data_IF_757006812971
#
_entry.id   IF_757006812971
#
_cell.length_a   1.000
_cell.length_b   1.000
_cell.length_c   1.000
_cell.angle_alpha   90.00
_cell.angle_beta   90.00
_cell.angle_gamma   90.00
#
_symmetry.space_group_name_H-M   'P 1'
#
loop_
_entity.id
_entity.type
_entity.pdbx_description
1 polymer ?
#
# COMPACT_ATOMS: atom_id res chain seq x y z
N UNK A 1 -26.26 4.41 8.99
CA UNK A 1 -24.78 4.49 8.45
C UNK A 1 -24.78 2.88 7.93
N UNK A 2 -24.40 3.00 6.73
CA UNK A 2 -24.55 1.31 6.31
C UNK A 2 -23.05 1.36 6.71
N UNK A 3 -22.56 -0.18 6.75
CA UNK A 3 -21.38 -0.81 7.31
C UNK A 3 -20.61 -1.33 6.24
N UNK A 4 -19.78 -0.87 5.64
CA UNK A 4 -18.55 -1.39 4.65
C UNK A 4 -18.03 -2.52 5.38
N UNK A 5 -17.86 -3.82 4.77
CA UNK A 5 -16.82 -4.70 4.63
C UNK A 5 -15.73 -5.33 3.80
N UNK A 6 -14.60 -4.86 3.78
CA UNK A 6 -13.76 -5.34 2.64
C UNK A 6 -13.74 -7.33 2.83
N UNK A 7 -13.90 -7.96 1.55
CA UNK A 7 -14.05 -9.51 1.54
C UNK A 7 -12.64 -10.15 0.81
N UNK A 8 -11.59 -9.84 2.11
CA UNK A 8 -9.79 -10.39 1.33
C UNK A 8 -10.44 -12.19 1.25
N UNK A 9 -9.80 -12.80 0.15
CA UNK A 9 -10.26 -13.66 -0.84
C UNK A 9 -8.49 -14.64 -1.51
N UNK A 10 -8.84 -15.69 -1.46
CA UNK A 10 -7.97 -16.07 -2.78
C UNK A 10 -9.09 -16.12 -3.92
N UNK A 11 -8.67 -16.31 -5.44
CA UNK A 11 -9.35 -16.40 -6.27
C UNK A 11 -10.00 -17.78 -6.60
N UNK A 12 -9.74 -18.85 -5.75
CA UNK A 12 -10.12 -20.10 -5.69
C UNK A 12 -11.38 -20.17 -4.60
N UNK A 13 -10.88 -19.47 -3.56
CA UNK A 13 -12.45 -19.33 -2.31
C UNK A 13 -13.68 -18.63 -2.74
N UNK A 14 -13.17 -17.91 -3.88
CA UNK A 14 -14.36 -17.29 -4.72
C UNK A 14 -15.39 -17.55 -4.58
N UNK A 15 -15.94 -18.74 -4.81
CA UNK A 15 -17.49 -19.19 -5.30
C UNK A 15 -18.22 -19.16 -3.35
N UNK A 16 -17.09 -19.16 -2.74
CA UNK A 16 -17.80 -19.74 -1.46
C UNK A 16 -18.09 -18.38 -0.48
N UNK A 17 -16.85 -17.13 -0.76
CA UNK A 17 -17.65 -15.82 -0.58
C UNK A 17 -18.37 -15.02 -1.12
N UNK A 18 -18.66 -15.29 -2.21
CA UNK A 18 -19.96 -14.94 -3.19
C UNK A 18 -21.10 -15.42 -2.07
N UNK A 19 -21.33 -16.38 -1.54
CA UNK A 19 -22.56 -16.99 -0.69
C UNK A 19 -22.68 -15.84 0.48
N UNK A 20 -21.34 -15.53 0.81
CA UNK A 20 -21.79 -15.18 2.69
C UNK A 20 -21.58 -13.55 2.06
N UNK A 21 -21.40 -13.10 0.80
CA UNK A 21 -21.19 -12.00 0.73
C UNK A 21 -23.05 -11.57 0.20
N UNK A 22 -23.82 -12.72 -0.43
CA UNK A 22 -25.01 -12.64 -0.60
C UNK A 22 -25.79 -12.22 0.62
N UNK A 23 -25.59 -13.05 1.48
CA UNK A 23 -26.20 -13.16 2.60
C UNK A 23 -25.49 -11.82 3.60
N UNK A 24 -24.28 -11.03 3.73
CA UNK A 24 -24.50 -9.72 4.32
C UNK A 24 -25.10 -8.91 3.58
N UNK A 25 -25.09 -8.58 1.96
CA UNK A 25 -26.17 -7.54 1.15
C UNK A 25 -27.81 -7.87 1.81
N UNK A 26 -28.16 -8.87 2.15
CA UNK A 26 -29.21 -9.58 2.29
C UNK A 26 -29.86 -8.78 3.56
N UNK A 27 -28.80 -8.49 4.50
CA UNK A 27 -28.89 -7.72 5.72
C UNK A 27 -28.29 -6.50 6.15
N UNK A 28 -28.21 -5.63 4.69
CA UNK A 28 -27.89 -4.03 4.80
C UNK A 28 -26.46 -3.73 4.88
N UNK A 29 -25.58 -5.10 5.19
CA UNK A 29 -24.32 -4.50 5.09
C UNK A 29 -23.18 -4.52 3.55
N UNK A 30 -22.76 -3.67 3.34
CA UNK A 30 -21.62 -3.54 1.95
C UNK A 30 -21.12 -4.05 2.37
N UNK A 31 -20.90 -4.89 1.31
CA UNK A 31 -20.07 -6.24 1.00
C UNK A 31 -19.37 -5.97 -0.34
N UNK A 32 -17.95 -5.18 -0.09
CA UNK A 32 -17.17 -5.22 -1.14
C UNK A 32 -15.99 -6.33 -1.63
N UNK A 33 -16.28 -6.81 -2.68
CA UNK A 33 -15.74 -8.15 -3.50
C UNK A 33 -14.83 -7.58 -4.86
N UNK A 34 -13.91 -7.56 -5.15
CA UNK A 34 -12.99 -7.44 -6.44
C UNK A 34 -13.82 -7.75 -7.36
N UNK A 35 -14.73 -8.72 -7.88
CA UNK A 35 -14.98 -8.87 -9.19
C UNK A 35 -16.67 -7.72 -9.12
N UNK A 36 -16.99 -7.46 -7.91
CA UNK A 36 -18.05 -7.01 -8.56
C UNK A 36 -17.77 -5.41 -8.88
N UNK A 37 -17.45 -4.95 -7.48
CA UNK A 37 -17.19 -3.31 -6.93
C UNK A 37 -15.92 -3.06 -7.52
N UNK A 38 -15.29 -3.27 -8.59
CA UNK A 38 -13.88 -3.07 -9.23
C UNK A 38 -14.09 -2.69 -10.43
N UNK A 39 -13.99 -1.61 -11.32
CA UNK A 39 -14.41 -1.20 -12.59
C UNK A 39 -12.99 -2.24 -13.08
N UNK A 40 -13.62 -2.82 -14.62
CA UNK A 40 -12.12 -3.34 -15.15
C UNK A 40 -11.53 -2.27 -16.14
N UNK A 41 -10.60 -2.51 -16.20
CA UNK A 41 -9.55 -2.24 -16.94
C UNK A 41 -8.40 -0.48 -15.66
N UNK A 42 -9.00 -0.43 -14.59
CA UNK A 42 -8.18 0.32 -13.51
C UNK A 42 -7.33 -1.11 -12.82
N UNK A 43 -6.25 -0.40 -11.96
CA UNK A 43 -5.69 -1.08 -11.64
C UNK A 43 -6.42 -0.76 -10.41
N UNK A 44 -6.25 -2.67 -9.18
CA UNK A 44 -7.26 -2.67 -8.05
C UNK A 44 -6.87 -2.17 -6.82
N UNK A 45 -5.59 -1.89 -6.92
CA UNK A 45 -4.79 -1.14 -5.97
C UNK A 45 -5.85 -0.02 -6.05
N UNK A 46 -5.42 0.58 -7.09
CA UNK A 46 -6.10 2.46 -7.01
C UNK A 46 -7.63 2.57 -6.12
N UNK A 47 -8.53 1.28 -6.59
CA UNK A 47 -9.65 1.24 -6.40
C UNK A 47 -10.05 0.63 -5.02
N UNK A 48 -9.39 -0.11 -4.77
CA UNK A 48 -8.89 -0.57 -2.78
C UNK A 48 -8.95 0.79 -2.20
N UNK A 49 -8.10 1.92 -2.74
CA UNK A 49 -7.13 2.87 -1.95
C UNK A 49 -8.72 3.90 -2.22
N UNK A 50 -9.32 4.12 -2.79
CA UNK A 50 -11.24 4.82 -3.06
C UNK A 50 -11.71 4.10 -2.03
N UNK A 51 -12.04 2.86 -1.88
CA UNK A 51 -12.65 2.34 -0.79
C UNK A 51 -12.40 1.98 0.60
N UNK A 52 -11.02 2.29 0.78
CA UNK A 52 -10.27 1.67 2.29
C UNK A 52 -10.52 2.59 2.99
N UNK A 53 -10.95 3.95 2.79
CA UNK A 53 -11.50 5.10 3.36
C UNK A 53 -12.74 4.98 3.78
N UNK A 54 -13.60 4.39 3.10
CA UNK A 54 -14.80 3.93 3.99
C UNK A 54 -15.31 2.69 4.08
N UNK A 55 -14.16 1.67 4.29
CA UNK A 55 -14.75 0.10 4.55
C UNK A 55 -14.24 0.53 6.37
N UNK A 56 -15.38 -0.01 7.22
CA UNK A 56 -15.34 0.09 8.74
C UNK A 56 -14.12 -1.83 8.84
N UNK A 57 -14.72 -2.56 8.51
CA UNK A 57 -13.92 -3.91 8.53
C UNK A 57 -13.20 -4.47 7.45
N UNK A 58 -12.78 -5.43 7.62
CA UNK A 58 -12.10 -6.35 6.39
C UNK A 58 -11.97 -8.07 7.17
N UNK A 59 -12.52 -9.05 6.31
CA UNK A 59 -13.14 -10.29 6.68
C UNK A 59 -11.88 -10.82 5.66
N UNK A 60 -11.41 -11.90 6.42
CA UNK A 60 -10.29 -12.63 5.57
C UNK A 60 -10.35 -13.66 5.63
N UNK A 61 -11.07 -14.29 4.15
CA UNK A 61 -11.35 -15.50 4.07
C UNK A 61 -10.33 -16.34 3.25
N UNK A 62 -10.31 -18.04 4.31
CA UNK A 62 -9.08 -19.22 4.12
C UNK A 62 -10.56 -20.29 4.05
N UNK A 63 -10.61 -20.50 2.60
CA UNK A 63 -10.68 -22.08 2.03
C UNK A 63 -10.15 -22.58 1.48
N UNK A 64 -10.43 -23.68 0.61
CA UNK A 64 -9.40 -24.49 -0.02
C UNK A 64 -8.08 -24.27 -0.60
N UNK A 65 -7.68 -23.44 -0.67
CA UNK A 65 -5.99 -23.18 -1.54
C UNK A 65 -5.43 -23.17 -0.29
N UNK A 66 -4.27 -23.79 -1.23
CA UNK A 66 -3.17 -24.44 0.00
C UNK A 66 -2.59 -23.07 0.51
N UNK A 67 -2.78 -22.04 -0.32
CA UNK A 67 -2.16 -20.99 0.95
C UNK A 67 -3.48 -19.94 1.23
N UNK A 68 -3.47 -19.72 2.38
CA UNK A 68 -4.08 -18.11 2.48
C UNK A 68 -4.11 -16.78 1.79
N UNK A 69 -4.84 -15.87 1.55
CA UNK A 69 -4.73 -14.67 1.19
C UNK A 69 -3.47 -13.80 1.30
N UNK A 70 -2.90 -13.58 2.64
CA UNK A 70 -1.63 -13.12 2.85
C UNK A 70 -0.13 -13.94 2.72
N UNK A 71 -0.56 -14.87 1.61
CA UNK A 71 0.88 -15.27 0.79
C UNK A 71 1.00 -14.62 -0.54
N UNK A 72 0.16 -13.81 -1.29
CA UNK A 72 0.06 -12.57 -1.86
C UNK A 72 0.53 -11.52 -1.07
N UNK A 73 1.70 -11.07 -1.58
CA UNK A 73 1.88 -9.70 -1.07
C UNK A 73 1.42 -9.00 -1.04
N UNK A 74 0.76 -8.65 -2.05
CA UNK A 74 -0.09 -7.46 -2.26
C UNK A 74 -1.27 -6.64 -1.05
N UNK A 75 -2.48 -8.25 -0.87
CA UNK A 75 -3.03 -8.52 -0.30
C UNK A 75 -2.56 -8.59 1.49
N UNK A 76 -1.32 -8.85 1.64
CA UNK A 76 -0.69 -9.26 2.93
C UNK A 76 0.07 -7.48 3.33
N UNK A 77 0.00 -6.32 2.43
CA UNK A 77 0.05 -4.80 2.84
C UNK A 77 -0.85 -4.12 2.79
N UNK A 78 -1.97 -4.59 2.15
CA UNK A 78 -3.48 -4.39 2.93
C UNK A 78 -4.08 -5.08 3.94
N UNK A 79 -3.74 -6.25 4.25
CA UNK A 79 -3.80 -6.51 5.66
C UNK A 79 -2.93 -5.64 6.79
N UNK A 80 -1.70 -4.98 6.49
CA UNK A 80 -0.75 -4.39 7.16
C UNK A 80 -1.58 -2.85 7.16
N UNK A 81 -1.66 -2.05 6.52
CA UNK A 81 -2.58 -0.87 6.19
C UNK A 81 -3.55 -0.98 7.24
N UNK A 82 -4.98 -2.06 7.27
CA UNK A 82 -6.04 -2.57 7.85
C UNK A 82 -5.73 -2.22 9.52
N UNK A 83 -4.65 -3.06 9.74
CA UNK A 83 -3.72 -2.76 11.19
C UNK A 83 -3.54 -1.32 11.77
N UNK A 84 -3.40 -0.55 10.81
CA UNK A 84 -2.65 0.68 11.30
C UNK A 84 -3.52 1.59 11.03
N UNK A 85 -4.50 1.41 10.47
CA UNK A 85 -6.04 2.44 10.70
C UNK A 85 -6.86 1.71 11.18
N UNK A 86 -6.48 0.64 12.02
CA UNK A 86 -7.22 0.19 13.39
C UNK A 86 -8.45 -0.40 12.94
N UNK A 87 -8.62 -0.76 11.71
CA UNK A 87 -10.12 -1.26 11.47
C UNK A 87 -10.20 -2.55 12.14
N UNK A 88 -12.00 -2.93 11.88
CA UNK A 88 -12.23 -4.65 12.47
C UNK A 88 -11.72 -5.09 11.68
N UNK A 89 -10.86 -6.06 11.81
CA UNK A 89 -10.50 -7.76 11.09
C UNK A 89 -10.36 -8.81 11.97
N UNK A 90 -11.12 -9.59 11.00
CA UNK A 90 -11.40 -10.97 11.00
C UNK A 90 -10.96 -11.67 9.85
N UNK A 91 -10.63 -13.37 10.56
CA UNK A 91 -10.30 -14.39 10.01
C UNK A 91 -11.45 -14.99 9.38
N UNK A 92 -12.28 -15.75 8.59
CA UNK A 92 -12.96 -15.83 8.40
C UNK A 92 -12.78 -17.54 8.11
N UNK A 93 -12.76 -19.15 8.78
CA UNK A 93 -12.59 -20.47 7.91
C UNK A 93 -13.70 -20.98 7.01
N UNK A 94 -13.59 -20.73 5.98
CA UNK A 94 -14.64 -21.68 4.75
C UNK A 94 -15.03 -22.67 4.97
N UNK A 95 -15.84 -24.07 4.85
CA UNK A 95 -16.11 -25.00 5.27
C UNK A 95 -15.05 -25.92 4.42
N UNK A 96 -15.02 -25.72 3.06
CA UNK A 96 -13.47 -26.21 1.89
C UNK A 96 -12.64 -25.95 2.68
N UNK A 97 -11.69 -25.45 3.67
CA UNK A 97 -10.33 -25.48 4.53
C UNK A 97 -10.06 -26.87 4.99
N UNK A 98 -9.27 -27.41 4.75
CA UNK A 98 -9.22 -28.51 4.69
C UNK A 98 -7.49 -28.85 6.08
N UNK A 99 -7.42 -27.42 6.46
CA UNK A 99 -6.45 -27.37 7.34
C UNK A 99 -7.02 -27.26 8.81
N UNK A 100 -6.35 -27.91 9.87
CA UNK A 100 -7.09 -28.02 11.21
C UNK A 100 -6.45 -26.53 11.66
N UNK A 101 -7.43 -26.01 12.76
CA UNK A 101 -6.93 -24.80 13.41
C UNK A 101 -5.29 -24.77 13.67
N UNK A 102 -5.02 -25.63 14.22
CA UNK A 102 -3.13 -25.33 14.67
C UNK A 102 -2.46 -25.70 13.30
N UNK A 103 -2.66 -26.11 12.20
CA UNK A 103 -1.87 -26.17 11.07
C UNK A 103 -2.24 -24.44 10.28
N UNK A 104 -3.41 -23.99 10.38
CA UNK A 104 -3.52 -22.47 10.13
C UNK A 104 -3.34 -21.33 11.12
N UNK A 105 -3.02 -21.62 12.02
CA UNK A 105 -2.00 -20.70 13.63
C UNK A 105 -0.39 -20.77 12.67
N UNK A 106 0.18 -21.95 12.47
CA UNK A 106 1.38 -22.17 12.15
C UNK A 106 1.64 -21.51 10.62
N UNK A 107 0.46 -21.50 9.89
CA UNK A 107 1.24 -20.68 8.57
C UNK A 107 0.58 -19.35 8.62
N UNK A 108 -0.36 -18.70 9.48
CA UNK A 108 -1.08 -17.44 9.60
C UNK A 108 0.17 -16.65 9.92
N UNK A 109 0.25 -15.56 9.75
CA UNK A 109 1.29 -14.58 10.18
C UNK A 109 0.77 -14.18 11.21
N UNK A 110 1.57 -13.73 12.59
CA UNK A 110 1.84 -13.73 13.74
C UNK A 110 0.27 -12.57 14.38
N UNK A 111 0.59 -11.44 13.66
CA UNK A 111 -0.51 -10.47 13.80
C UNK A 111 -2.23 -10.99 13.46
N UNK A 112 -1.73 -11.87 12.34
CA UNK A 112 -3.36 -12.42 12.49
C UNK A 112 -3.47 -13.54 12.99
N UNK A 113 -3.18 -13.95 14.00
CA UNK A 113 -3.22 -15.13 15.38
C UNK A 113 -4.25 -14.30 16.72
N UNK A 114 -3.60 -13.46 16.42
CA UNK A 114 -4.26 -12.76 17.44
C UNK A 114 -5.84 -12.35 17.29
N UNK A 115 -6.37 -11.77 16.50
CA UNK A 115 -7.46 -11.80 15.85
C UNK A 115 -8.65 -12.95 16.38
N UNK A 116 -9.94 -12.74 16.63
CA UNK A 116 -11.03 -13.75 16.94
C UNK A 116 -11.52 -14.36 15.30
N UNK A 117 -11.16 -15.76 15.59
CA UNK A 117 -11.83 -16.35 14.29
C UNK A 117 -12.56 -16.83 14.10
N UNK A 118 -13.26 -16.58 13.08
CA UNK A 118 -15.07 -17.30 12.75
C UNK A 118 -14.70 -18.51 11.85
N UNK A 119 -15.07 -19.67 12.19
CA UNK A 119 -15.30 -20.71 11.58
C UNK A 119 -16.43 -21.45 11.40
N UNK A 120 -16.94 -21.30 9.61
CA UNK A 120 -18.18 -21.75 8.67
C UNK A 120 -17.93 -23.15 9.02
N UNK A 121 -16.84 -24.06 9.59
CA UNK A 121 -17.15 -25.30 9.69
C UNK A 121 -17.86 -26.18 11.02
N UNK A 122 -18.30 -24.91 11.70
CA UNK A 122 -18.74 -25.26 13.09
C UNK A 122 -20.73 -24.13 12.68
N UNK A 123 -21.36 -24.89 13.08
CA UNK A 123 -22.65 -24.25 13.55
C UNK A 123 -23.40 -23.73 14.87
N UNK A 124 -22.22 -23.91 15.68
CA UNK A 124 -22.40 -23.40 17.16
C UNK A 124 -21.22 -22.84 17.94
N UNK A 125 -21.22 -21.58 17.89
CA UNK A 125 -22.13 -20.49 17.64
C UNK A 125 -22.11 -19.81 16.35
N UNK A 126 -23.58 -19.76 15.52
CA UNK A 126 -23.78 -19.30 14.51
C UNK A 126 -22.80 -18.18 13.69
N UNK A 127 -21.78 -18.55 12.94
CA UNK A 127 -20.69 -18.06 12.24
C UNK A 127 -21.17 -17.15 10.93
N UNK A 128 -22.21 -17.30 10.96
CA UNK A 128 -23.11 -15.43 9.97
C UNK A 128 -23.65 -14.31 11.18
N UNK A 129 -23.84 -14.75 12.26
CA UNK A 129 -24.38 -13.78 13.38
C UNK A 129 -22.21 -13.59 13.91
N UNK A 130 -21.64 -14.33 14.31
CA UNK A 130 -20.02 -14.01 14.28
C UNK A 130 -19.66 -12.89 13.71
N UNK A 131 -19.56 -12.97 12.19
CA UNK A 131 -19.09 -12.40 11.11
C UNK A 131 -19.76 -11.01 11.39
N UNK A 132 -21.17 -10.84 11.28
CA UNK A 132 -22.08 -9.72 11.13
C UNK A 132 -21.11 -8.78 12.52
N UNK A 133 -21.27 -9.63 13.35
CA UNK A 133 -20.73 -9.00 15.20
C UNK A 133 -19.33 -8.37 15.07
N UNK A 134 -18.61 -9.41 13.87
CA UNK A 134 -16.90 -8.87 13.94
C UNK A 134 -17.19 -7.50 13.01
N UNK A 135 -17.80 -7.98 12.23
CA UNK A 135 -17.89 -6.36 10.84
C UNK A 135 -18.67 -5.24 11.99
N UNK A 136 -19.79 -5.31 12.17
CA UNK A 136 -20.76 -4.12 13.17
C UNK A 136 -20.15 -3.94 14.63
N UNK A 137 -19.40 -4.63 15.51
CA UNK A 137 -18.80 -4.15 16.38
C UNK A 137 -20.22 -4.34 17.66
N UNK A 138 -21.60 -4.75 16.80
CA UNK A 138 -22.41 -5.05 17.87
C UNK A 138 -23.12 -6.16 18.07
N UNK A 139 -23.04 -7.07 19.05
CA UNK A 139 -23.24 -8.43 19.78
C UNK A 139 -24.87 -8.61 19.42
N UNK A 140 -25.15 -9.08 18.81
CA UNK A 140 -26.83 -9.41 18.46
C UNK A 140 -27.46 -9.90 19.20
N UNK A 141 -27.07 -9.45 20.99
CA UNK A 141 -28.33 -9.91 22.19
C UNK A 141 -28.32 -8.75 23.00
N UNK A 142 -28.61 -7.65 22.41
CA UNK A 142 -29.42 -6.50 23.09
C UNK A 142 -30.38 -5.89 22.48
N UNK A 143 -31.76 -6.84 21.59
CA UNK A 143 -33.17 -5.88 21.58
C UNK A 143 -33.66 -6.97 23.01
N UNK A 144 -34.42 -6.01 24.03
CA UNK A 144 -35.87 -6.48 24.82
C UNK A 144 -36.76 -5.96 23.53
N UNK A 145 -37.51 -7.12 23.47
CA UNK A 145 -38.61 -7.15 22.90
C UNK A 145 -39.13 -5.60 23.35
N UNK A 146 -40.07 -5.23 22.12
CA UNK A 146 -40.82 -4.23 22.34
C UNK A 146 -41.77 -4.13 23.21
N UNK A 147 -42.84 -2.63 23.63
CA UNK A 147 -44.10 -2.54 23.46
C UNK A 147 -44.21 -1.75 22.38
N UNK A 148 -45.11 -1.49 21.36
CA UNK A 148 -45.59 -0.48 20.54
C UNK A 148 -46.25 0.21 21.41
N UNK A 149 -45.92 1.85 21.04
CA UNK A 149 -46.81 3.01 21.42
C UNK A 149 -46.49 4.29 20.49
N UNK A 150 -47.38 4.72 19.98
CA UNK A 150 -47.46 5.89 18.60
C UNK A 150 -46.68 7.24 19.17
N UNK A 151 -46.89 7.76 18.27
CA UNK A 151 -46.54 9.40 17.47
C UNK A 151 -46.38 10.22 18.70
N UNK A 152 -45.30 11.09 18.15
CA UNK A 152 -45.28 12.49 18.03
C UNK A 152 -44.36 13.31 17.43
N UNK A 153 -43.86 13.77 16.69
CA UNK A 153 -43.55 15.35 16.80
C UNK A 153 -43.84 16.49 17.11
N UNK A 154 -42.83 18.20 17.04
CA UNK A 154 -41.46 18.47 16.84
C UNK A 154 -40.99 19.12 18.24
N UNK A 155 -39.68 19.93 18.13
CA UNK A 155 -39.11 20.47 17.30
C UNK A 155 -37.80 21.25 17.98
N UNK A 156 -36.69 21.17 16.74
CA UNK A 156 -35.94 22.47 16.78
C UNK A 156 -35.09 23.04 18.28
N UNK A 157 -33.89 23.44 18.53
CA UNK A 157 -32.58 23.81 18.51
C UNK A 157 -31.21 23.19 19.07
N UNK A 158 -30.42 23.66 18.80
CA UNK A 158 -29.39 25.09 18.07
C UNK A 158 -27.66 24.05 17.71
N UNK A 159 -27.47 24.33 16.53
CA UNK A 159 -25.41 24.58 16.48
C UNK A 159 -24.72 25.06 17.58
N UNK A 160 -24.14 24.74 17.84
CA UNK A 160 -22.43 25.85 16.68
C UNK A 160 -21.41 24.96 16.21
N UNK A 161 -21.41 25.46 14.58
CA UNK A 161 -20.54 25.27 13.83
C UNK A 161 -19.10 25.94 14.54
N UNK A 162 -17.88 25.66 14.54
CA UNK A 162 -16.71 25.89 14.87
C UNK A 162 -15.84 25.88 13.52
N UNK A 163 -16.07 26.59 12.73
CA UNK A 163 -14.97 27.17 11.20
C UNK A 163 -13.36 27.44 12.30
N UNK A 164 -12.92 26.81 11.79
CA UNK A 164 -10.86 27.19 11.66
C UNK A 164 -10.78 27.22 10.08
N UNK A 165 -10.86 28.85 9.75
CA UNK A 165 -10.67 29.15 8.70
C UNK A 165 -9.45 29.43 8.84
N UNK A 166 -8.65 29.36 7.38
CA UNK A 166 -7.19 28.91 6.76
C UNK A 166 -6.39 30.34 7.05
N UNK A 167 -5.12 29.94 7.34
CA UNK A 167 -4.13 30.70 6.29
C UNK A 167 -2.44 30.06 6.71
N UNK A 168 -2.11 29.75 5.85
CA UNK A 168 -2.11 29.28 4.48
C UNK A 168 -1.34 28.25 3.43
N UNK A 169 -2.43 28.72 2.77
CA UNK A 169 -2.12 26.90 1.36
C UNK A 169 -2.87 28.30 0.02
N UNK A 170 -1.96 29.30 0.00
CA UNK A 170 -1.70 29.58 -1.27
C UNK A 170 -1.64 28.69 -2.11
N UNK A 171 -2.82 28.35 -2.82
CA UNK A 171 -2.13 27.04 -4.22
C UNK A 171 -1.83 28.35 -5.22
N UNK A 172 -0.43 28.24 -5.28
CA UNK A 172 0.55 28.14 -5.92
C UNK A 172 0.31 27.25 -6.81
N UNK A 173 -0.63 27.42 -7.86
CA UNK A 173 -0.43 26.80 -9.11
C UNK A 173 1.58 26.98 -9.71
N UNK A 174 2.43 26.13 -9.06
CA UNK A 174 3.84 26.31 -8.85
C UNK A 174 4.20 25.53 -9.98
N UNK A 175 4.24 25.80 -11.33
CA UNK A 175 4.78 25.24 -12.46
C UNK A 175 6.40 24.49 -12.34
N UNK A 176 6.13 23.01 -11.80
CA UNK A 176 7.65 22.10 -12.08
C UNK A 176 8.40 22.97 -12.75
N UNK A 177 9.79 22.87 -11.51
CA UNK A 177 10.96 23.30 -12.14
C UNK A 177 11.80 21.98 -13.04
N UNK A 178 12.02 21.91 -14.42
CA UNK A 178 11.96 20.12 -14.75
C UNK A 178 13.33 20.93 -15.52
N UNK A 179 14.08 21.80 -15.06
CA UNK A 179 15.94 21.65 -15.46
C UNK A 179 16.72 20.73 -15.67
N UNK A 180 17.43 20.78 -16.23
CA UNK A 180 17.92 19.68 -16.86
C UNK A 180 19.76 20.65 -17.20
N UNK A 181 20.88 19.56 -17.56
CA UNK A 181 21.87 19.87 -17.89
C UNK A 181 22.37 19.67 -19.34
N UNK A 182 21.01 18.42 -19.27
CA UNK A 182 21.73 17.29 -20.65
C UNK A 182 20.73 18.04 -21.84
N UNK A 183 19.71 18.92 -21.11
CA UNK A 183 18.22 18.88 -22.25
C UNK A 183 17.57 17.40 -21.87
N UNK A 184 17.40 17.07 -21.07
CA UNK A 184 16.39 15.72 -20.55
C UNK A 184 14.65 16.37 -20.63
N UNK A 185 14.00 15.79 -21.29
CA UNK A 185 12.66 16.21 -21.10
C UNK A 185 11.99 15.23 -19.86
N UNK A 186 11.57 15.89 -18.79
CA UNK A 186 10.88 15.62 -17.29
C UNK A 186 9.62 15.49 -17.50
N UNK A 187 8.85 16.18 -18.66
CA UNK A 187 7.42 16.43 -18.47
C UNK A 187 6.72 15.10 -18.64
N UNK A 188 7.23 13.85 -19.08
CA UNK A 188 5.92 12.58 -18.56
C UNK A 188 6.43 11.78 -17.43
N UNK A 189 7.49 12.18 -17.12
CA UNK A 189 7.63 11.95 -15.81
C UNK A 189 6.68 12.32 -14.65
N UNK A 190 6.84 13.90 -14.79
CA UNK A 190 6.18 14.75 -13.77
C UNK A 190 4.78 14.13 -14.11
N UNK A 191 4.28 13.90 -15.48
CA UNK A 191 2.98 13.96 -15.47
C UNK A 191 2.29 12.58 -15.19
N UNK A 192 3.35 11.31 -14.98
CA UNK A 192 2.87 10.33 -14.62
C UNK A 192 2.96 9.99 -12.97
N UNK A 193 3.75 11.07 -12.37
CA UNK A 193 4.02 11.55 -10.79
C UNK A 193 3.09 11.73 -10.24
N UNK A 194 2.32 13.08 -11.19
CA UNK A 194 1.20 13.69 -10.87
C UNK A 194 0.00 12.78 -11.14
N UNK A 195 0.04 11.71 -11.71
CA UNK A 195 -1.39 11.03 -11.76
C UNK A 195 -1.46 9.88 -10.99
N UNK A 196 -0.61 9.71 -10.26
CA UNK A 196 -0.22 8.37 -9.60
C UNK A 196 0.16 7.52 -9.89
N UNK A 197 0.39 7.32 -11.07
CA UNK A 197 0.96 6.32 -12.19
C UNK A 197 2.55 5.67 -11.89
N UNK A 198 2.32 5.01 -10.10
CA UNK A 198 3.79 4.94 -9.68
C UNK A 198 4.49 4.18 -10.34
N UNK A 199 3.87 2.79 -11.48
CA UNK A 199 5.25 1.71 -12.09
C UNK A 199 5.61 2.30 -13.26
N UNK A 200 4.71 3.48 -14.03
CA UNK A 200 5.16 3.72 -15.14
C UNK A 200 6.35 4.83 -15.50
N UNK A 201 6.00 5.26 -13.71
CA UNK A 201 6.72 6.77 -13.28
C UNK A 201 7.95 6.41 -12.76
N UNK A 202 8.58 5.15 -11.70
CA UNK A 202 9.68 3.96 -11.53
C UNK A 202 10.02 4.15 -12.88
N UNK A 203 9.94 3.43 -13.96
CA UNK A 203 10.63 3.15 -15.36
C UNK A 203 10.58 4.47 -16.11
N UNK A 204 9.81 5.56 -16.31
CA UNK A 204 10.28 6.50 -16.75
C UNK A 204 11.55 7.41 -15.83
N UNK A 205 11.55 6.94 -15.03
CA UNK A 205 12.59 7.48 -14.51
C UNK A 205 14.12 6.29 -14.59
N UNK A 206 14.18 5.59 -15.02
CA UNK A 206 15.18 4.81 -15.22
C UNK A 206 15.43 5.76 -16.85
N UNK A 207 14.33 5.46 -17.69
CA UNK A 207 14.78 5.91 -18.82
C UNK A 207 15.47 7.34 -18.81
N UNK A 208 14.63 8.31 -18.32
CA UNK A 208 15.08 9.49 -18.05
C UNK A 208 16.76 9.71 -17.32
N UNK A 209 16.54 8.61 -16.66
CA UNK A 209 18.28 8.99 -15.90
C UNK A 209 19.35 8.01 -17.09
N UNK A 210 19.01 7.17 -18.03
CA UNK A 210 19.78 6.41 -19.52
C UNK A 210 20.35 7.70 -20.21
N UNK A 211 18.59 8.84 -20.30
CA UNK A 211 18.95 9.93 -21.34
C UNK A 211 20.00 10.95 -20.56
N UNK A 212 20.31 11.14 -19.59
CA UNK A 212 20.73 11.83 -19.12
C UNK A 212 22.63 11.75 -18.84
N UNK A 213 22.56 10.23 -19.09
CA UNK A 213 23.76 9.51 -19.21
C UNK A 213 24.69 9.42 -20.84
N UNK A 214 23.18 9.64 -21.56
CA UNK A 214 23.57 9.44 -23.22
C UNK A 214 23.34 7.95 -23.27
N UNK A 215 22.69 7.16 -22.76
CA UNK A 215 22.43 5.76 -22.63
C UNK A 215 20.88 5.80 -23.68
N UNK A 216 20.36 4.41 -23.98
CA UNK A 216 19.14 3.91 -24.49
C UNK A 216 18.68 3.07 -23.76
N UNK A 217 17.36 2.78 -23.69
CA UNK A 217 16.36 1.87 -23.39
C UNK A 217 16.66 0.57 -23.36
N UNK A 218 16.72 -0.51 -22.04
CA UNK A 218 17.80 -1.47 -22.41
C UNK A 218 19.35 -1.71 -21.51
N UNK A 219 20.20 -0.58 -21.63
CA UNK A 219 21.07 -0.45 -21.20
C UNK A 219 21.50 -0.33 -19.59
N UNK A 220 22.02 -0.33 -19.18
CA UNK A 220 22.55 0.27 -17.86
C UNK A 220 23.58 1.00 -17.05
N UNK A 221 22.91 1.95 -16.11
CA UNK A 221 24.35 2.89 -16.12
C UNK A 221 25.52 2.56 -15.21
N UNK A 222 26.77 2.78 -15.67
CA UNK A 222 27.86 2.39 -15.27
C UNK A 222 27.62 3.74 -13.66
N UNK A 223 28.85 2.61 -12.49
CA UNK A 223 29.28 3.16 -11.70
C UNK A 223 29.94 4.43 -11.90
N UNK A 224 31.06 4.69 -12.72
CA UNK A 224 31.54 5.95 -13.26
C UNK A 224 29.95 7.02 -13.34
N UNK A 225 29.62 6.64 -14.30
CA UNK A 225 28.43 7.55 -15.18
C UNK A 225 27.59 8.11 -13.98
N UNK A 226 27.27 7.22 -12.72
CA UNK A 226 26.49 7.82 -11.61
C UNK A 226 27.14 8.55 -10.53
N UNK A 227 28.77 8.16 -10.71
CA UNK A 227 29.48 9.10 -9.80
C UNK A 227 29.44 10.58 -10.47
N UNK A 228 29.29 11.14 -11.53
CA UNK A 228 29.24 12.00 -12.39
C UNK A 228 27.94 12.66 -12.92
N UNK A 229 26.91 12.03 -12.43
CA UNK A 229 25.44 12.52 -13.03
C UNK A 229 24.94 13.66 -12.98
N UNK A 230 24.18 14.14 -13.78
CA UNK A 230 24.46 15.79 -13.88
C UNK A 230 23.63 16.33 -12.47
N UNK A 231 23.99 17.60 -11.64
CA UNK A 231 22.86 17.57 -10.20
C UNK A 231 21.85 18.22 -10.56
N UNK A 232 21.62 19.12 -11.65
CA UNK A 232 20.09 19.52 -11.93
C UNK A 232 19.45 18.80 -12.71
N UNK A 233 19.54 17.54 -13.49
CA UNK A 233 18.95 16.31 -13.39
C UNK A 233 18.37 15.31 -12.54
N UNK A 234 19.60 14.67 -11.57
CA UNK A 234 18.99 14.21 -10.41
C UNK A 234 18.22 15.13 -9.44
N UNK A 235 18.59 16.58 -9.14
CA UNK A 235 17.76 16.94 -8.35
C UNK A 235 16.51 17.70 -8.76
N UNK A 236 15.91 17.32 -10.46
CA UNK A 236 14.93 17.60 -10.59
C UNK A 236 13.76 16.23 -10.68
N UNK A 237 14.61 14.89 -10.88
CA UNK A 237 13.75 13.73 -10.16
C UNK A 237 13.44 13.57 -8.65
N UNK A 238 14.28 14.15 -8.34
CA UNK A 238 14.57 13.97 -6.80
C UNK A 238 12.83 14.76 -5.99
N UNK A 239 13.48 16.13 -6.83
CA UNK A 239 11.95 17.44 -6.59
C UNK A 239 10.88 16.72 -7.00
N UNK A 240 10.68 16.66 -8.41
CA UNK A 240 9.42 15.41 -8.84
C UNK A 240 8.82 14.39 -8.02
N UNK A 241 9.68 13.36 -7.35
CA UNK A 241 8.99 12.58 -6.66
C UNK A 241 8.84 12.87 -5.24
N UNK A 242 9.53 13.52 -4.69
CA UNK A 242 8.81 14.41 -3.15
C UNK A 242 8.02 15.29 -3.28
N UNK A 243 7.67 16.03 -4.57
CA UNK A 243 6.30 16.91 -4.40
C UNK A 243 4.97 15.55 -4.85
N UNK A 244 5.15 15.19 -5.17
CA UNK A 244 3.96 14.03 -6.22
C UNK A 244 3.92 13.32 -5.27
N UNK A 245 4.90 12.53 -4.22
CA UNK A 245 4.61 11.66 -3.38
C UNK A 245 4.06 11.93 -1.97
N UNK A 246 3.86 13.57 -1.60
CA UNK A 246 3.72 13.96 -0.66
C UNK A 246 4.97 13.60 0.61
N UNK A 247 6.00 13.70 0.13
CA UNK A 247 7.52 13.46 0.78
C UNK A 247 7.28 12.32 1.01
N UNK A 248 6.86 10.93 1.14
CA UNK A 248 7.41 9.58 0.50
C UNK A 248 8.07 8.97 0.01
N UNK A 249 8.44 9.69 -1.23
CA UNK A 249 9.47 9.11 -1.87
C UNK A 249 10.40 10.17 -2.67
N UNK A 250 11.63 9.40 -3.50
CA UNK A 250 12.88 10.02 -3.71
C UNK A 250 14.00 9.92 -3.30
N UNK A 251 14.87 9.79 -4.06
CA UNK A 251 16.40 9.68 -3.88
C UNK A 251 17.03 10.23 -2.53
N UNK A 252 16.32 11.29 -2.11
CA UNK A 252 17.17 11.96 -0.71
C UNK A 252 16.13 11.53 0.42
N UNK A 253 15.09 10.68 0.24
CA UNK A 253 14.09 10.13 1.46
C UNK A 253 15.00 8.96 1.20
N UNK A 254 15.49 8.27 0.18
CA UNK A 254 16.15 6.87 0.14
C UNK A 254 17.58 7.58 1.19
N UNK A 255 18.27 8.44 0.93
CA UNK A 255 19.83 8.26 1.34
C UNK A 255 19.35 8.94 3.08
N UNK A 256 17.94 9.63 3.24
CA UNK A 256 17.85 10.00 4.80
C UNK A 256 17.53 8.68 5.42
N UNK A 257 16.90 7.86 4.90
CA UNK A 257 16.70 6.14 5.48
C UNK A 257 18.28 5.67 5.64
N UNK A 258 18.72 5.31 4.61
CA UNK A 258 20.16 4.33 4.62
C UNK A 258 21.13 5.52 5.68
N UNK A 259 21.27 6.68 5.73
CA UNK A 259 21.66 7.21 7.12
C UNK A 259 21.58 6.91 8.02
N UNK A 260 19.97 6.90 8.50
CA UNK A 260 19.68 6.49 9.64
C UNK A 260 19.26 5.22 10.29
N UNK A 261 20.02 4.13 9.40
CA UNK A 261 19.89 2.92 9.96
C UNK A 261 21.66 2.56 9.52
N UNK A 262 22.85 3.66 9.89
CA UNK A 262 24.19 3.72 10.50
C UNK A 262 25.43 3.51 8.91
N UNK A 263 24.44 3.76 7.63
CA UNK A 263 25.36 4.34 6.46
C UNK A 263 25.83 5.44 6.29
N UNK A 264 26.96 5.11 5.22
CA UNK A 264 27.86 5.88 5.17
C UNK A 264 27.75 6.46 3.92
N UNK A 265 27.52 7.31 2.77
CA UNK A 265 27.23 8.19 1.55
C UNK A 265 28.78 8.07 0.77
N UNK A 266 29.82 7.25 1.27
CA UNK A 266 30.83 7.63 0.61
C UNK A 266 31.42 6.67 -0.48
N UNK A 267 30.35 6.29 -0.96
CA UNK A 267 30.29 5.34 -1.97
C UNK A 267 30.89 3.78 -2.02
N UNK A 268 31.02 3.36 -0.96
CA UNK A 268 31.33 1.93 -0.27
C UNK A 268 30.15 1.21 0.25
N UNK A 269 30.17 -0.34 -0.67
CA UNK A 269 29.16 -1.00 -0.12
C UNK A 269 29.40 -1.69 1.60
N UNK A 270 28.29 -1.87 2.19
CA UNK A 270 28.50 -2.12 3.53
C UNK A 270 26.98 -3.45 3.98
N UNK A 271 27.02 -4.26 3.90
CA UNK A 271 25.75 -5.54 3.70
C UNK A 271 24.93 -5.27 4.90
N UNK A 272 25.51 -5.24 6.02
CA UNK A 272 24.57 -5.13 7.08
C UNK A 272 23.55 -3.61 7.27
N UNK A 273 24.44 -2.68 6.88
CA UNK A 273 23.70 -1.72 6.44
C UNK A 273 22.52 -1.42 5.33
N UNK A 274 23.04 -2.26 4.04
CA UNK A 274 22.58 -2.38 2.82
C UNK A 274 21.10 -3.29 3.55
N UNK A 275 21.40 -4.59 3.89
CA UNK A 275 19.97 -5.31 4.42
C UNK A 275 19.48 -4.51 5.16
N UNK A 276 19.96 -3.52 6.27
CA UNK A 276 18.62 -2.99 7.49
C UNK A 276 18.33 -1.69 6.51
N UNK A 277 18.29 -0.88 5.25
CA UNK A 277 18.20 -0.11 4.58
C UNK A 277 16.72 -1.10 3.57
N UNK A 278 17.26 -2.15 3.10
CA UNK A 278 16.13 -2.93 2.29
C UNK A 278 14.94 -3.67 3.40
N UNK A 279 15.11 -3.30 4.45
CA UNK A 279 14.47 -3.85 5.26
C UNK A 279 13.45 -3.05 5.79
N UNK A 280 14.53 -1.65 5.79
CA UNK A 280 13.57 -0.49 6.43
C UNK A 280 12.69 0.04 4.97
N UNK A 281 13.00 0.19 4.01
CA UNK A 281 12.57 0.74 2.49
C UNK A 281 11.61 -0.22 1.86
N UNK A 282 11.64 -1.54 2.18
CA UNK A 282 10.71 -2.68 1.81
C UNK A 282 11.00 -3.73 0.81
N UNK A 283 12.32 -3.30 0.51
CA UNK A 283 12.89 -3.95 -0.55
C UNK A 283 13.83 -5.42 -0.46
N UNK A 284 13.86 -5.11 0.76
CA UNK A 284 14.07 -7.02 1.30
C UNK A 284 13.05 -7.38 2.80
N UNK A 285 12.39 -8.84 2.51
CA UNK A 285 10.93 -9.63 3.21
C UNK A 285 11.30 -10.52 3.93
N UNK A 286 12.06 -10.99 4.78
CA UNK A 286 11.76 -12.45 5.46
C UNK A 286 13.52 -12.81 4.67
N UNK A 287 13.77 -11.34 4.95
CA UNK A 287 15.78 -11.62 4.81
C UNK A 287 16.22 -12.10 3.08
N UNK A 288 14.72 -12.25 1.95
CA UNK A 288 15.31 -12.06 1.00
C UNK A 288 14.77 -11.01 0.57
N UNK A 289 15.60 -10.71 -0.75
CA UNK A 289 15.46 -9.12 -1.61
C UNK A 289 14.62 -9.76 -2.28
N UNK A 290 13.67 -8.71 -2.62
CA UNK A 290 12.36 -8.77 -4.04
C UNK A 290 12.96 -8.65 -5.36
N UNK A 291 12.40 -9.08 -6.13
CA UNK A 291 12.77 -8.85 -7.23
C UNK A 291 11.83 -7.65 -8.05
N UNK A 292 11.68 -7.40 -9.45
CA UNK A 292 11.25 -5.61 -9.56
C UNK A 292 9.72 -6.17 -9.70
N UNK A 293 8.99 -6.94 -10.11
CA UNK A 293 7.37 -7.76 -10.43
C UNK A 293 7.08 -7.69 -8.84
N UNK A 294 7.66 -7.72 -7.83
CA UNK A 294 7.36 -7.80 -6.67
C UNK A 294 7.44 -6.49 -5.72
N UNK A 295 7.67 -5.21 -6.91
CA UNK A 295 8.01 -4.31 -6.13
C UNK A 295 6.17 -3.68 -5.78
N UNK A 296 6.15 -2.99 -4.66
CA UNK A 296 4.84 -2.28 -4.54
C UNK A 296 4.47 -0.83 -4.91
N UNK A 297 3.75 -0.75 -6.05
CA UNK A 297 3.58 0.57 -7.04
C UNK A 297 2.76 1.34 -6.45
N UNK A 298 2.63 1.60 -4.55
CA UNK A 298 1.87 2.53 -4.17
C UNK A 298 1.66 3.70 -3.26
N UNK A 299 1.18 4.45 -2.40
CA UNK A 299 2.32 5.64 -1.89
C UNK A 299 1.89 4.66 -0.21
N UNK A 300 1.21 3.66 0.12
CA UNK A 300 1.01 3.04 1.26
C UNK A 300 2.07 2.18 1.56
N UNK A 301 2.94 2.03 0.32
CA UNK A 301 4.15 1.12 1.03
C UNK A 301 5.33 1.99 1.89
N UNK A 302 6.12 1.42 1.69
CA UNK A 302 6.99 2.08 3.04
C UNK A 302 7.63 3.15 2.51
N UNK A 303 7.85 3.97 3.54
CA UNK A 303 8.90 5.54 2.99
C UNK A 303 10.26 5.62 2.32
N UNK A 304 10.44 5.88 1.42
CA UNK A 304 11.75 5.61 0.58
C UNK A 304 11.80 4.18 -0.44
N UNK A 305 10.34 3.84 -0.49
CA UNK A 305 10.25 2.64 -1.61
C UNK A 305 10.84 2.48 -2.72
N UNK A 306 10.52 3.87 -3.82
CA UNK A 306 10.15 4.17 -4.66
C UNK A 306 11.28 5.74 -4.75
N UNK A 307 12.07 5.95 -6.05
CA UNK A 307 12.00 5.14 -6.66
C UNK A 307 12.86 3.55 -7.04
N UNK A 308 12.32 2.23 -7.70
CA UNK A 308 13.33 1.01 -6.96
C UNK A 308 13.89 0.35 -8.29
N UNK A 309 13.32 0.76 -9.45
CA UNK A 309 14.48 0.01 -10.52
C UNK A 309 15.62 1.12 -10.47
N UNK A 310 15.99 2.35 -10.33
CA UNK A 310 17.42 2.61 -10.09
C UNK A 310 18.30 1.76 -9.32
N UNK A 311 17.81 0.58 -8.24
CA UNK A 311 18.56 0.09 -7.94
C UNK A 311 19.20 -1.13 -8.51
N UNK A 312 18.49 -1.68 -9.35
CA UNK A 312 18.28 -2.61 -10.83
C UNK A 312 18.95 -2.21 -11.90
N UNK A 313 19.38 -0.62 -12.35
CA UNK A 313 19.95 -0.46 -13.48
C UNK A 313 21.74 -0.25 -13.22
N UNK A 314 22.46 -1.32 -11.95
CA UNK A 314 23.63 -0.84 -12.23
C UNK A 314 24.16 -2.63 -12.29
N UNK A 315 24.64 -2.70 -13.66
CA UNK A 315 24.92 -4.45 -14.14
C UNK A 315 25.99 -5.01 -13.01
N UNK A 316 26.35 -4.31 -12.26
CA UNK A 316 27.52 -4.83 -10.94
C UNK A 316 27.55 -4.35 -9.36
N UNK A 317 28.03 -5.06 -8.04
CA UNK A 317 27.79 -3.95 -7.46
C UNK A 317 28.19 -2.99 -7.19
N UNK A 318 27.72 -2.18 -5.98
CA UNK A 318 27.64 -0.95 -5.66
C UNK A 318 27.08 0.03 -6.41
N UNK A 319 25.97 0.04 -7.31
CA UNK A 319 25.36 1.30 -7.97
C UNK A 319 24.61 2.06 -7.39
N UNK A 320 23.79 1.70 -6.28
CA UNK A 320 23.27 2.48 -5.29
C UNK A 320 23.80 3.60 -4.39
N UNK A 321 24.90 3.07 -4.19
CA UNK A 321 26.11 3.66 -3.13
C UNK A 321 27.11 4.66 -3.73
N UNK A 322 27.02 4.53 -5.03
CA UNK A 322 27.55 5.70 -6.17
C UNK A 322 26.78 6.71 -6.12
N UNK A 323 25.42 6.59 -6.17
CA UNK A 323 23.97 7.21 -6.30
C UNK A 323 24.13 8.18 -5.20
N UNK A 324 24.06 7.03 -3.63
CA UNK A 324 24.27 8.06 -2.32
C UNK A 324 25.45 9.30 -2.15
N UNK A 325 25.83 8.83 -3.11
CA UNK A 325 27.42 9.38 -2.81
C UNK A 325 27.54 10.77 -3.43
N UNK A 326 26.63 10.68 -5.02
CA UNK A 326 26.31 11.95 -6.05
C UNK A 326 25.46 12.71 -5.12
N UNK A 327 24.08 12.22 -4.44
CA UNK A 327 23.39 12.74 -3.50
C UNK A 327 24.05 14.06 -2.86
N UNK A 328 24.80 13.67 -1.77
CA UNK A 328 25.63 14.01 -1.18
C UNK A 328 26.60 15.54 -1.66
N UNK A 329 27.32 14.83 -2.78
CA UNK A 329 28.20 15.89 -3.99
C UNK A 329 27.23 16.88 -4.76
N UNK A 330 25.65 16.63 -4.59
CA UNK A 330 25.11 17.64 -5.51
C UNK A 330 24.24 18.49 -4.25
N UNK A 331 24.73 18.24 -3.16
CA UNK A 331 23.63 19.03 -1.74
C UNK A 331 22.46 18.91 -2.05
N UNK A 332 21.50 17.19 -2.03
CA UNK A 332 20.48 16.88 -2.37
C UNK A 332 20.56 16.24 -1.18
#
# INVERSE_FOLDING_TARGET
MAKNVFLCHNSEDKPEVEKIRTELLQREIDAWLDKYDFEPFRLWQDQLEEIIGQIEAAAIFVGSSDVGPWANIEMREFLVEFVERKLRMGLVILPSCKYTLSELKTQTPRFLRSFHWVDFRQQDPDPMKQLIWGITGIKPESQPSQPVVQTQQPQISSLPQKIWLLSDFSSEKGIDDLGSEKGVDYTRLRDLLKAGNWKDADYETYLVMLKAVAREEGDWIRTEELLKFPCTDLRTIDKLWIKHSNGQFGFSVQKQIYLSVGGIADGRYYKETWEKFGDKVGWRMSEEWITYDKVIFSTFTKKGHLPSECGLVVGEDNGMEALLLRLVNCNI
#
